data_IF_482437623941
#
_entry.id   IF_482437623941
#
_cell.length_a   1.000
_cell.length_b   1.000
_cell.length_c   1.000
_cell.angle_alpha   90.00
_cell.angle_beta   90.00
_cell.angle_gamma   90.00
#
_symmetry.space_group_name_H-M   'P 1'
#
loop_
_entity.id
_entity.type
_entity.pdbx_description
1 polymer ?
#
# COMPACT_ATOMS: atom_id res chain seq x y z
N UNK A 1 1.86 28.00 -5.02
CA UNK A 1 2.45 26.81 -5.29
C UNK A 1 3.12 25.70 -3.49
N UNK A 2 2.16 24.85 -3.35
CA UNK A 2 1.74 24.39 -1.68
C UNK A 2 2.70 23.66 -1.69
N UNK A 3 3.57 23.22 -0.72
CA UNK A 3 4.79 22.59 -0.49
C UNK A 3 4.30 21.49 0.37
N UNK A 4 4.25 20.26 -0.59
CA UNK A 4 3.71 18.76 -0.26
C UNK A 4 4.26 18.16 1.26
N UNK A 5 4.57 19.07 1.69
CA UNK A 5 5.56 18.51 3.20
C UNK A 5 4.99 18.58 4.54
N UNK A 6 3.42 19.18 4.64
CA UNK A 6 2.65 18.98 5.58
C UNK A 6 2.09 18.12 6.17
N UNK A 7 2.29 17.30 6.91
CA UNK A 7 1.46 16.47 7.67
C UNK A 7 -0.12 16.85 7.96
N UNK A 8 -0.61 17.47 7.07
CA UNK A 8 -2.16 17.75 6.86
C UNK A 8 -2.92 16.50 7.09
N UNK A 9 -3.68 16.02 8.40
CA UNK A 9 -5.07 15.18 8.68
C UNK A 9 -5.53 15.34 7.21
N UNK A 10 -4.87 14.49 6.39
CA UNK A 10 -5.99 14.04 5.05
C UNK A 10 -7.49 13.59 5.44
N UNK A 11 -8.22 14.44 5.91
CA UNK A 11 -9.19 13.56 6.24
C UNK A 11 -10.38 13.23 4.99
N UNK A 12 -9.68 13.07 3.88
CA UNK A 12 -10.32 12.60 2.31
C UNK A 12 -10.10 10.81 2.97
N UNK A 13 -11.39 10.75 1.80
CA UNK A 13 -11.12 9.16 1.63
C UNK A 13 -10.44 8.68 0.86
N UNK A 14 -9.88 7.00 1.72
CA UNK A 14 -8.19 6.60 1.15
C UNK A 14 -8.88 5.90 -0.18
N UNK A 15 -8.44 5.96 -1.05
CA UNK A 15 -8.52 4.88 -2.46
C UNK A 15 -7.40 4.65 -3.09
N UNK A 16 -7.09 3.40 -3.47
CA UNK A 16 -6.62 2.41 -4.19
C UNK A 16 -6.86 2.22 -5.82
N UNK A 17 -6.08 2.77 -6.54
CA UNK A 17 -6.59 2.45 -7.68
C UNK A 17 -5.12 1.01 -8.43
N UNK A 18 -5.73 0.98 -9.51
CA UNK A 18 -4.63 0.24 -10.62
C UNK A 18 -4.50 1.29 -11.37
N UNK A 19 -3.64 1.87 -12.17
CA UNK A 19 -2.90 2.10 -13.14
C UNK A 19 -1.29 1.82 -13.78
N UNK A 20 -0.51 1.17 -13.45
CA UNK A 20 0.53 0.34 -13.85
C UNK A 20 0.04 -1.10 -13.41
N UNK A 21 0.97 -2.20 -14.78
CA UNK A 21 0.76 -3.68 -14.69
C UNK A 21 1.63 -3.47 -13.04
N UNK A 22 1.39 -4.54 -12.30
CA UNK A 22 1.50 -5.23 -11.08
C UNK A 22 2.96 -5.74 -11.59
N UNK A 23 4.01 -5.57 -10.86
CA UNK A 23 5.80 -6.26 -10.59
C UNK A 23 5.41 -7.85 -10.94
N UNK A 24 6.42 -8.04 -11.79
CA UNK A 24 6.25 -9.81 -11.59
C UNK A 24 6.63 -10.43 -10.48
N UNK A 25 6.06 -11.48 -10.19
CA UNK A 25 6.08 -11.97 -9.23
C UNK A 25 5.65 -11.55 -7.73
N UNK A 26 4.36 -10.67 -7.95
CA UNK A 26 3.95 -9.52 -7.00
C UNK A 26 2.87 -9.31 -7.39
N UNK A 27 1.37 -10.36 -8.19
CA UNK A 27 0.35 -9.93 -9.00
C UNK A 27 -0.54 -11.28 -8.38
N UNK A 28 -1.95 -11.11 -8.62
CA UNK A 28 -2.62 -12.02 -8.01
C UNK A 28 -2.55 -13.72 -8.60
N UNK A 29 -1.68 -13.53 -9.64
CA UNK A 29 -1.32 -15.14 -9.30
C UNK A 29 -0.75 -15.75 -8.08
N UNK A 30 0.04 -15.16 -7.92
CA UNK A 30 1.37 -15.53 -6.16
C UNK A 30 0.16 -15.29 -5.28
N UNK A 31 -1.20 -14.90 -5.03
CA UNK A 31 -2.14 -14.79 -3.90
C UNK A 31 -2.82 -16.40 -3.93
N UNK A 32 -2.43 -16.98 -2.77
CA UNK A 32 -3.75 -18.24 -2.35
C UNK A 32 -4.83 -17.35 -2.01
N UNK A 33 -5.74 -18.61 -1.75
CA UNK A 33 -7.16 -17.95 -1.88
C UNK A 33 -7.31 -17.76 -0.18
N UNK A 34 -6.59 -17.77 1.11
CA UNK A 34 -6.23 -17.14 1.87
C UNK A 34 -5.88 -15.83 2.16
N UNK A 35 -5.02 -15.48 1.28
CA UNK A 35 -4.45 -14.11 0.65
C UNK A 35 -5.34 -13.15 0.10
N UNK A 36 -6.42 -13.79 -0.58
CA UNK A 36 -7.35 -13.27 -1.47
C UNK A 36 -7.99 -12.70 -0.11
N UNK A 37 -8.70 -13.70 0.47
CA UNK A 37 -9.36 -13.21 1.70
C UNK A 37 -8.79 -12.20 2.96
N UNK A 38 -7.80 -12.04 2.88
CA UNK A 38 -7.43 -11.54 3.64
C UNK A 38 -7.11 -9.60 3.42
N UNK A 39 -6.78 -9.74 1.83
CA UNK A 39 -7.02 -8.41 0.73
C UNK A 39 -8.15 -8.25 1.01
N UNK A 40 -9.34 -8.89 0.73
CA UNK A 40 -10.76 -8.70 0.83
C UNK A 40 -10.94 -7.82 1.88
N UNK A 41 -10.38 -8.72 2.91
CA UNK A 41 -10.77 -8.29 4.48
C UNK A 41 -10.18 -6.97 4.61
N UNK A 42 -9.06 -6.36 4.41
CA UNK A 42 -8.44 -5.01 4.09
C UNK A 42 -8.88 -4.19 3.33
N UNK A 43 -9.53 -4.32 2.33
CA UNK A 43 -10.04 -3.93 1.46
C UNK A 43 -11.51 -3.27 1.95
N UNK A 44 -12.16 -3.92 2.56
CA UNK A 44 -13.61 -3.58 3.33
C UNK A 44 -13.41 -2.69 4.59
N UNK A 45 -12.05 -3.15 5.06
CA UNK A 45 -11.27 -2.09 6.28
C UNK A 45 -11.62 -0.37 5.98
N UNK A 46 -10.51 -0.20 4.63
CA UNK A 46 -10.10 0.74 3.93
C UNK A 46 -10.86 1.99 3.38
N UNK A 47 -11.87 1.04 2.82
CA UNK A 47 -13.12 1.56 2.28
C UNK A 47 -14.06 2.54 3.03
N UNK A 48 -13.73 2.73 4.50
CA UNK A 48 -14.53 3.49 5.50
C UNK A 48 -13.57 4.49 6.35
N UNK A 49 -12.17 4.29 5.53
CA UNK A 49 -11.03 5.24 6.21
C UNK A 49 -10.44 6.56 5.55
N UNK A 50 -10.37 7.13 6.02
CA UNK A 50 -9.92 8.32 5.66
C UNK A 50 -7.99 7.86 5.62
N UNK A 51 -7.70 8.93 4.24
CA UNK A 51 -6.31 8.74 4.02
C UNK A 51 -5.50 8.71 5.71
N UNK A 52 -5.50 9.77 6.77
CA UNK A 52 -4.78 9.39 7.76
C UNK A 52 -5.14 8.51 8.64
N UNK A 53 -6.57 8.00 9.02
CA UNK A 53 -6.63 6.88 9.30
C UNK A 53 -6.13 5.47 8.84
N UNK A 54 -5.90 5.80 7.46
CA UNK A 54 -5.24 4.07 7.14
C UNK A 54 -3.52 4.34 6.84
N UNK A 55 -3.36 5.50 6.57
CA UNK A 55 -1.61 5.80 7.03
C UNK A 55 -1.18 5.59 8.38
N UNK A 56 -1.84 5.79 9.47
CA UNK A 56 -1.78 5.91 10.97
C UNK A 56 -1.80 3.83 11.22
N UNK A 57 -2.70 3.48 10.75
CA UNK A 57 -3.29 2.16 11.04
C UNK A 57 -2.37 0.84 10.16
N UNK A 58 -2.07 1.56 9.17
CA UNK A 58 -1.55 0.21 7.96
C UNK A 58 0.11 0.50 7.57
N UNK A 59 0.37 2.10 7.57
CA UNK A 59 1.89 2.19 6.62
C UNK A 59 3.24 1.59 7.92
N UNK A 60 4.05 1.26 6.73
CA UNK A 60 5.12 1.06 7.30
C UNK A 60 6.67 1.92 6.99
N UNK A 61 7.42 1.63 7.81
CA UNK A 61 8.65 2.45 7.25
C UNK A 61 9.04 2.04 5.92
N UNK A 62 8.68 3.02 5.01
CA UNK A 62 9.01 2.72 3.27
C UNK A 62 10.68 2.36 3.62
N UNK A 63 11.09 1.56 2.55
CA UNK A 63 12.71 1.24 2.46
C UNK A 63 13.09 2.48 1.30
N UNK A 64 14.29 3.57 1.89
CA UNK A 64 14.41 4.29 1.03
C UNK A 64 15.29 4.54 -0.42
N UNK A 65 15.55 3.26 -0.64
CA UNK A 65 15.90 2.85 -2.07
C UNK A 65 15.41 2.07 -3.07
N UNK A 66 14.01 2.01 -2.29
CA UNK A 66 12.56 1.16 -3.10
C UNK A 66 11.60 1.94 -3.54
N UNK A 67 12.28 2.37 -4.92
CA UNK A 67 11.64 3.21 -5.81
C UNK A 67 11.04 2.37 -7.21
N UNK A 68 9.61 2.72 -7.99
CA UNK A 68 9.18 2.57 -8.85
C UNK A 68 9.23 3.45 -9.98
N UNK A 69 9.48 3.41 -10.98
CA UNK A 69 9.38 4.69 -11.76
C UNK A 69 10.32 6.10 -11.53
N UNK A 70 11.42 6.07 -10.47
CA UNK A 70 11.60 7.16 -9.52
C UNK A 70 10.91 7.72 -8.95
N UNK A 71 9.90 6.78 -8.15
CA UNK A 71 9.02 7.32 -7.31
C UNK A 71 8.82 6.45 -6.16
N UNK A 72 8.67 7.32 -4.75
CA UNK A 72 8.76 6.25 -3.52
C UNK A 72 8.01 5.36 -3.45
N UNK A 73 8.13 3.92 -2.97
CA UNK A 73 7.31 3.14 -2.61
C UNK A 73 6.72 3.44 -1.54
N UNK A 74 5.92 3.14 -1.57
CA UNK A 74 4.94 2.68 0.53
C UNK A 74 4.71 1.75 0.47
N UNK A 75 4.85 1.26 1.87
CA UNK A 75 4.31 0.05 2.30
C UNK A 75 2.88 -0.05 3.35
N UNK A 76 1.93 -0.85 2.92
CA UNK A 76 0.89 -0.71 3.81
C UNK A 76 0.67 -2.54 3.95
N UNK A 77 0.45 -2.62 5.44
CA UNK A 77 0.43 -3.86 6.37
C UNK A 77 -1.26 -4.63 6.25
N UNK A 78 -1.10 -5.28 5.07
CA UNK A 78 -2.43 -6.60 5.12
C UNK A 78 -2.65 -7.69 6.38
N UNK A 79 -1.42 -7.93 6.91
CA UNK A 79 -1.48 -9.20 7.67
C UNK A 79 0.22 -8.77 7.74
N UNK A 80 0.57 -9.66 9.39
CA UNK A 80 2.24 -9.23 9.86
C UNK A 80 2.70 -10.04 8.20
N UNK A 81 2.64 -10.97 7.19
CA UNK A 81 3.58 -11.26 6.15
C UNK A 81 2.98 -10.45 4.45
N UNK A 82 1.74 -10.22 5.08
CA UNK A 82 1.06 -9.65 3.53
C UNK A 82 1.27 -8.34 3.37
N UNK A 83 2.25 -7.58 2.52
CA UNK A 83 2.25 -6.34 1.84
C UNK A 83 1.34 -5.86 1.17
N UNK A 84 1.02 -4.68 0.76
CA UNK A 84 0.50 -3.74 -0.45
C UNK A 84 1.37 -2.62 -0.36
N UNK A 85 2.53 -3.14 -2.01
CA UNK A 85 2.92 -1.63 -1.91
C UNK A 85 2.58 -0.79 -3.01
N UNK A 86 2.64 0.47 -3.24
CA UNK A 86 2.13 1.76 -3.92
C UNK A 86 3.03 2.40 -4.07
N UNK A 87 2.32 3.41 -5.67
CA UNK A 87 3.17 4.75 -5.08
C UNK A 87 2.44 5.81 -5.06
N UNK A 88 2.08 7.15 -4.64
CA UNK A 88 1.40 8.26 -4.90
C UNK A 88 1.75 8.93 -5.88
N UNK A 89 0.10 8.79 -6.68
CA UNK A 89 0.91 10.35 -7.98
C UNK A 89 -0.73 10.39 -8.13
N UNK A 90 -0.51 12.22 -8.39
CA UNK A 90 -1.60 12.79 -8.00
C UNK A 90 -2.86 12.81 -7.00
N UNK A 91 -2.19 12.07 -5.52
CA UNK A 91 -2.61 12.29 -4.30
C UNK A 91 -3.57 11.17 -4.75
N UNK A 92 -3.31 9.82 -5.22
CA UNK A 92 -3.95 8.53 -5.44
C UNK A 92 -3.16 7.45 -4.90
N UNK A 93 -3.65 5.68 -4.83
CA UNK A 93 -2.28 5.17 -4.19
C UNK A 93 -2.51 4.30 -5.38
N UNK A 94 -1.46 4.06 -6.16
CA UNK A 94 -1.54 3.16 -7.39
C UNK A 94 -0.64 1.88 -6.59
N UNK A 95 -1.29 0.45 -7.10
CA UNK A 95 -1.04 -0.54 -6.79
C UNK A 95 0.26 -0.61 -7.79
N UNK A 96 1.40 -1.82 -7.52
CA UNK A 96 2.19 -1.77 -7.92
C UNK A 96 3.02 -3.22 -7.51
N UNK A 97 2.57 -3.57 -6.38
CA UNK A 97 2.83 -4.80 -5.88
C UNK A 97 1.56 -5.87 -4.76
N UNK A 98 1.55 -6.83 -4.81
CA UNK A 98 0.61 -7.89 -3.75
C UNK A 98 1.81 -8.54 -3.48
N UNK A 99 2.07 -8.12 -2.27
CA UNK A 99 3.55 -9.01 -1.75
C UNK A 99 2.32 -10.19 -0.45
N UNK A 100 2.22 -11.37 -1.06
CA UNK A 100 2.24 -12.10 0.67
C UNK A 100 2.71 -12.57 1.09
N UNK A 101 3.97 -12.48 0.91
CA UNK A 101 5.28 -13.31 1.39
C UNK A 101 6.38 -12.41 1.82
N UNK A 102 6.05 -11.32 2.47
CA UNK A 102 6.71 -10.28 3.52
C UNK A 102 7.95 -11.23 4.37
N UNK A 103 8.70 -11.23 4.10
CA UNK A 103 10.10 -11.74 5.46
C UNK A 103 10.03 -11.00 6.09
N UNK A 104 9.20 -10.96 7.62
CA UNK A 104 9.27 -10.27 9.12
C UNK A 104 10.70 -10.70 9.41
N UNK A 105 11.89 -10.18 9.30
CA UNK A 105 13.06 -9.87 10.11
C UNK A 105 12.87 -10.05 11.84
N UNK A 106 12.55 -11.35 12.46
CA UNK A 106 12.27 -11.14 14.05
C UNK A 106 14.01 -10.33 14.44
N UNK A 107 13.65 -9.52 15.01
CA UNK A 107 14.64 -8.71 15.32
C UNK A 107 14.17 -9.51 17.29
#
# INVERSE_FOLDING_TARGET
MAKLTQKHNREVPFELCFKYPLENGYTFKELSPENVKQFQTFLNKVSQMTVTQVDKAFSRKPDKADTYNGMQVYHYEVTEVFRIHVVIESGYYKIIRLDPKHKVHKG
#
